data_IF_419564336341
#
_entry.id   IF_419564336341
#
_cell.length_a   1.000
_cell.length_b   1.000
_cell.length_c   1.000
_cell.angle_alpha   90.00
_cell.angle_beta   90.00
_cell.angle_gamma   90.00
#
_symmetry.space_group_name_H-M   'P 1'
#
loop_
_entity.id
_entity.type
_entity.pdbx_description
1 polymer ?
#
# COMPACT_ATOMS: atom_id res chain seq x y z
N UNK A 1 -13.89 -7.04 -5.35
CA UNK A 1 -13.95 -7.89 -4.77
C UNK A 1 -14.36 -8.26 -3.53
N UNK A 2 -15.17 -9.42 -2.69
CA UNK A 2 -15.34 -9.05 -1.74
C UNK A 2 -14.27 -8.80 -0.66
N UNK A 3 -15.11 -8.10 0.24
CA UNK A 3 -14.04 -6.88 1.46
C UNK A 3 -13.23 -6.35 0.60
N UNK A 4 -13.09 -5.32 0.08
CA UNK A 4 -12.86 -4.38 -0.76
C UNK A 4 -13.52 -2.81 -0.77
N UNK A 5 -12.79 -1.88 -0.41
CA UNK A 5 -13.49 -0.88 -0.30
C UNK A 5 -12.67 0.00 -0.69
N UNK A 6 -12.87 1.69 -1.52
CA UNK A 6 -12.72 2.55 -1.99
C UNK A 6 -12.79 3.67 -0.79
N UNK A 7 -11.27 4.15 -0.94
CA UNK A 7 -10.84 5.32 -0.28
C UNK A 7 -10.74 6.42 -1.21
N UNK A 8 -11.20 7.86 -0.94
CA UNK A 8 -10.95 9.09 -1.40
C UNK A 8 -9.90 9.85 -0.46
N UNK A 9 -8.32 10.14 -1.80
CA UNK A 9 -8.02 10.79 0.00
C UNK A 9 -7.96 12.17 -1.16
N UNK A 10 -7.52 12.37 -2.36
CA UNK A 10 -7.11 13.42 -2.94
C UNK A 10 -6.14 14.48 -2.52
N UNK A 11 -5.10 13.67 -1.69
CA UNK A 11 -3.91 14.06 -0.89
C UNK A 11 -2.42 13.48 -1.23
N UNK A 12 -1.72 14.09 -0.78
CA UNK A 12 0.25 13.36 -1.18
C UNK A 12 0.07 12.37 -0.08
N UNK A 13 1.21 11.50 -0.09
CA UNK A 13 1.64 10.51 1.02
C UNK A 13 1.93 11.07 1.92
N UNK A 14 1.76 11.31 3.07
CA UNK A 14 2.20 11.79 4.09
C UNK A 14 3.77 11.14 4.74
N UNK A 15 3.44 10.23 4.76
CA UNK A 15 5.07 9.05 5.49
C UNK A 15 4.79 8.22 4.28
N UNK A 16 6.26 7.18 3.97
CA UNK A 16 6.47 6.12 3.38
C UNK A 16 7.40 5.29 4.78
N UNK A 17 6.97 4.23 5.02
CA UNK A 17 7.84 3.13 5.42
C UNK A 17 8.13 1.86 4.90
N UNK A 18 9.31 1.21 4.46
CA UNK A 18 9.71 0.08 4.07
C UNK A 18 10.24 -0.84 5.04
N UNK A 19 9.67 -2.04 5.15
CA UNK A 19 10.61 -3.12 5.75
C UNK A 19 11.49 -4.20 5.17
N UNK A 20 12.53 -4.61 5.24
CA UNK A 20 13.68 -5.78 4.72
C UNK A 20 13.98 -6.36 6.33
N UNK A 21 13.03 -6.16 7.28
CA UNK A 21 12.90 -7.49 8.32
C UNK A 21 12.35 -8.75 7.97
N UNK A 22 12.78 -9.65 8.28
CA UNK A 22 12.27 -11.46 8.12
C UNK A 22 11.01 -11.31 8.43
N UNK A 23 9.85 -11.73 7.53
CA UNK A 23 8.57 -12.00 8.06
C UNK A 23 7.91 -10.60 7.62
N UNK A 24 8.43 -9.25 7.63
CA UNK A 24 7.83 -8.22 7.60
C UNK A 24 8.13 -7.59 6.15
N UNK A 25 8.63 -8.58 5.09
CA UNK A 25 8.67 -7.29 3.95
C UNK A 25 7.41 -6.82 3.34
N UNK A 26 6.97 -5.63 3.65
CA UNK A 26 6.02 -4.80 3.57
C UNK A 26 6.19 -2.67 3.27
N UNK A 27 5.25 -2.52 3.13
CA UNK A 27 5.36 -1.08 2.58
C UNK A 27 4.41 -0.52 3.56
N UNK A 28 4.23 0.85 4.04
CA UNK A 28 3.00 1.28 4.79
C UNK A 28 3.35 2.63 4.34
N UNK A 29 1.96 2.95 4.24
CA UNK A 29 2.44 4.39 3.63
C UNK A 29 1.23 5.26 4.76
N UNK A 30 1.00 6.43 5.41
CA UNK A 30 0.02 7.33 5.96
C UNK A 30 -0.18 8.71 5.53
N UNK A 31 -1.64 9.28 5.37
CA UNK A 31 -2.11 10.13 5.31
C UNK A 31 -2.18 11.70 6.05
N UNK A 32 -2.48 12.75 6.00
CA UNK A 32 -2.70 13.75 6.60
C UNK A 32 -3.98 13.67 7.58
N UNK A 33 -5.19 13.25 6.71
CA UNK A 33 -6.15 12.78 7.79
C UNK A 33 -6.10 11.14 8.36
N UNK A 34 -5.08 10.87 8.59
CA UNK A 34 -4.43 9.40 9.55
C UNK A 34 -5.05 8.29 9.35
N UNK A 35 -5.29 8.29 8.01
CA UNK A 35 -5.13 7.28 7.45
C UNK A 35 -4.43 6.64 7.13
N UNK A 36 -4.29 4.66 7.48
CA UNK A 36 -2.95 4.28 6.92
C UNK A 36 -3.62 3.16 6.18
N UNK A 37 -2.36 3.22 5.53
CA UNK A 37 -2.54 1.67 4.69
C UNK A 37 -1.25 1.14 4.19
N UNK A 38 -1.17 -0.29 3.95
CA UNK A 38 -0.26 -1.24 3.69
C UNK A 38 -0.21 -1.76 2.39
N UNK A 39 0.88 -1.79 1.56
CA UNK A 39 1.26 -3.25 0.70
C UNK A 39 1.88 -4.49 1.50
N UNK A 40 0.81 -6.02 1.62
CA UNK A 40 1.17 -6.93 2.74
C UNK A 40 2.33 -7.56 2.23
N UNK A 41 2.77 -8.19 3.10
CA UNK A 41 3.74 -9.34 2.77
C UNK A 41 3.88 -10.40 1.62
N UNK A 42 4.57 -10.58 0.49
CA UNK A 42 4.39 -12.02 -0.28
C UNK A 42 4.26 -13.06 0.38
N UNK A 43 2.45 -13.76 0.49
CA UNK A 43 2.57 -14.77 1.26
C UNK A 43 1.28 -15.91 0.55
N UNK A 44 1.42 -16.93 0.84
CA UNK A 44 0.21 -18.08 0.75
C UNK A 44 -1.18 -17.80 0.02
N UNK A 45 -1.47 -16.11 0.37
CA UNK A 45 -3.07 -15.86 -0.10
C UNK A 45 -2.49 -15.41 -1.64
N UNK A 46 -1.54 -14.94 -2.35
CA UNK A 46 -1.18 -14.40 -3.23
C UNK A 46 -0.81 -15.34 -4.18
N UNK A 47 -1.54 -15.63 -5.97
CA UNK A 47 -1.03 -16.36 -6.72
C UNK A 47 0.50 -15.82 -7.23
N UNK A 48 1.00 -16.45 -7.98
CA UNK A 48 2.40 -16.12 -8.71
C UNK A 48 2.76 -14.49 -9.49
N UNK A 49 1.39 -14.51 -10.20
CA UNK A 49 0.96 -13.32 -10.96
C UNK A 49 1.06 -12.00 -9.84
N UNK A 50 0.63 -11.67 -8.91
CA UNK A 50 0.40 -11.22 -7.66
C UNK A 50 1.79 -10.22 -7.20
N UNK A 51 2.67 -11.88 -7.01
CA UNK A 51 4.12 -11.51 -6.96
C UNK A 51 4.90 -10.49 -7.07
N UNK A 52 5.14 -10.59 -8.38
CA UNK A 52 5.45 -9.00 -9.41
C UNK A 52 4.64 -8.20 -9.60
N UNK A 53 3.63 -7.61 -9.30
CA UNK A 53 2.49 -6.62 -8.59
C UNK A 53 2.80 -6.14 -7.65
N UNK A 54 2.84 -6.57 -6.35
CA UNK A 54 3.40 -6.21 -5.43
C UNK A 54 4.52 -5.76 -5.17
N UNK A 55 5.97 -6.04 -5.55
CA UNK A 55 6.64 -5.10 -5.47
C UNK A 55 6.60 -3.85 -6.79
N UNK A 56 6.13 -3.65 -7.62
CA UNK A 56 5.40 -2.98 -8.45
C UNK A 56 4.69 -1.93 -7.63
N UNK A 57 3.63 -2.49 -7.21
CA UNK A 57 2.98 -1.06 -6.24
C UNK A 57 3.80 -0.95 -5.09
N UNK A 58 4.90 -1.30 -4.46
CA UNK A 58 5.92 -0.60 -3.54
C UNK A 58 6.53 0.29 -4.18
N UNK A 59 7.42 0.19 -5.54
CA UNK A 59 8.20 0.73 -6.48
C UNK A 59 7.14 2.07 -6.54
N UNK A 60 6.15 2.24 -6.37
CA UNK A 60 5.01 3.19 -7.15
C UNK A 60 4.57 4.09 -6.12
N UNK A 61 4.16 3.37 -4.93
CA UNK A 61 4.20 3.83 -3.59
C UNK A 61 5.46 4.80 -3.13
N UNK A 62 6.75 4.28 -3.07
CA UNK A 62 8.02 4.73 -3.06
C UNK A 62 8.24 6.48 -3.63
N UNK A 63 8.19 5.87 -5.67
CA UNK A 63 7.98 6.87 -5.77
C UNK A 63 6.91 7.91 -6.13
N UNK A 64 5.85 8.01 -6.04
CA UNK A 64 4.30 8.51 -5.65
C UNK A 64 4.70 9.84 -4.35
N UNK A 65 5.34 8.79 -3.06
CA UNK A 65 5.59 9.65 -1.80
C UNK A 65 6.81 10.95 -2.20
N UNK A 66 8.25 10.31 -2.85
CA UNK A 66 9.31 11.39 -3.06
C UNK A 66 8.91 12.45 -4.16
N UNK A 67 7.93 12.37 -5.17
CA UNK A 67 7.27 13.25 -6.43
C UNK A 67 5.95 14.03 -5.67
N UNK A 68 5.82 13.54 -4.43
CA UNK A 68 4.41 14.52 -3.87
C UNK A 68 3.31 14.28 -4.60
N UNK A 69 3.42 13.27 -5.37
CA UNK A 69 1.85 12.85 -6.27
C UNK A 69 0.72 12.33 -5.53
N UNK A 70 -0.05 13.21 -6.21
CA UNK A 70 -1.44 13.15 -5.55
C UNK A 70 -1.61 11.85 -5.93
N UNK A 71 -2.88 11.48 -4.22
CA UNK A 71 -3.20 10.11 -4.54
C UNK A 71 -4.64 10.04 -4.55
N UNK A 72 -5.39 10.50 -5.90
CA UNK A 72 -6.74 10.64 -5.82
C UNK A 72 -7.67 9.38 -5.01
N UNK A 73 -7.93 8.19 -5.52
CA UNK A 73 -8.35 6.79 -4.90
C UNK A 73 -7.36 5.82 -4.43
N UNK A 74 -7.41 5.34 -3.54
CA UNK A 74 -7.11 3.63 -3.19
C UNK A 74 -8.08 2.44 -2.61
N UNK A 75 -8.13 1.32 -3.60
CA UNK A 75 -8.92 0.18 -3.48
C UNK A 75 -8.37 -0.79 -2.61
N UNK A 76 -8.63 -0.70 -1.25
CA UNK A 76 -8.13 -1.75 -0.30
C UNK A 76 -8.92 -2.89 0.25
N UNK A 77 -8.37 -3.97 0.66
CA UNK A 77 -8.92 -5.31 1.04
C UNK A 77 -9.40 -4.60 2.96
N UNK A 78 -10.48 -4.45 3.77
CA UNK A 78 -10.98 -4.27 4.54
C UNK A 78 -10.87 -5.23 5.59
N UNK A 79 -10.58 -6.66 5.07
CA UNK A 79 -10.68 -7.42 6.00
C UNK A 79 -9.20 -8.15 6.90
N UNK A 80 -8.46 -7.01 6.62
CA UNK A 80 -6.73 -6.64 7.00
C UNK A 80 -6.66 -5.14 7.65
N UNK A 81 -6.23 -5.39 8.59
CA UNK A 81 -5.69 -4.13 9.48
C UNK A 81 -4.10 -3.75 9.07
N UNK A 82 -4.21 -2.41 8.01
CA UNK A 82 -3.23 -1.54 8.13
C UNK A 82 -2.93 -0.81 9.29
#
# INVERSE_FOLDING_TARGET
>A
YHNTQIHTLNDKIFSYTESLAGKREMAIITFKNGATFQVEVPGSQHIDSQKKAIERMKDTLRIAYLTEAKVEKLCVWNNKTP
#
